data_IF_106402477835
#
_entry.id   IF_106402477835
#
_cell.length_a   1.000
_cell.length_b   1.000
_cell.length_c   1.000
_cell.angle_alpha   90.00
_cell.angle_beta   90.00
_cell.angle_gamma   90.00
#
_symmetry.space_group_name_H-M   'P 1'
#
loop_
_entity.id
_entity.type
_entity.pdbx_description
1 polymer ?
#
# COMPACT_ATOMS: atom_id res chain seq x y z
N UNK A 1 -5.35 -9.29 -33.92
CA UNK A 1 -5.54 -10.30 -32.90
C UNK A 1 -4.61 -10.68 -31.68
N UNK A 2 -3.28 -11.13 -31.97
CA UNK A 2 -2.21 -11.06 -30.94
C UNK A 2 -1.70 -10.31 -29.80
N UNK A 3 -2.29 -9.20 -29.94
CA UNK A 3 -1.86 -7.68 -29.34
C UNK A 3 -3.42 -7.51 -27.95
N UNK A 4 -4.41 -7.97 -28.64
CA UNK A 4 -5.65 -8.25 -27.93
C UNK A 4 -5.58 -8.86 -26.35
N UNK A 5 -5.31 -10.15 -26.96
CA UNK A 5 -4.76 -11.79 -26.14
C UNK A 5 -3.99 -11.18 -25.37
N UNK A 6 -2.77 -10.54 -25.80
CA UNK A 6 -1.70 -9.85 -24.64
C UNK A 6 -1.99 -9.32 -23.95
N UNK A 7 -2.56 -7.95 -24.26
CA UNK A 7 -3.11 -7.08 -23.35
C UNK A 7 -4.42 -7.52 -22.23
N UNK A 8 -4.96 -8.63 -22.79
CA UNK A 8 -6.28 -9.68 -21.62
C UNK A 8 -5.33 -10.03 -20.58
N UNK A 9 -4.30 -10.78 -21.12
CA UNK A 9 -3.41 -11.62 -20.40
C UNK A 9 -2.89 -10.67 -19.78
N UNK A 10 -2.26 -9.53 -19.67
CA UNK A 10 -1.63 -8.60 -18.87
C UNK A 10 -2.48 -8.56 -17.58
N UNK A 11 -3.27 -7.98 -17.65
CA UNK A 11 -4.43 -7.46 -17.24
C UNK A 11 -5.11 -8.34 -15.97
N UNK A 12 -5.34 -9.43 -16.43
CA UNK A 12 -5.02 -10.83 -15.33
C UNK A 12 -4.14 -11.01 -14.51
N UNK A 13 -2.71 -10.86 -14.98
CA UNK A 13 -1.64 -10.90 -14.17
C UNK A 13 -1.77 -10.04 -12.71
N UNK A 14 -1.90 -8.64 -13.85
CA UNK A 14 -1.99 -7.50 -12.79
C UNK A 14 -3.36 -7.56 -11.57
N UNK A 15 -4.16 -8.01 -12.07
CA UNK A 15 -5.21 -8.27 -10.93
C UNK A 15 -4.96 -9.59 -9.71
N UNK A 16 -4.05 -10.80 -10.42
CA UNK A 16 -3.71 -11.26 -9.37
C UNK A 16 -2.73 -10.89 -8.47
N UNK A 17 -1.74 -10.49 -9.01
CA UNK A 17 -0.61 -9.46 -8.27
C UNK A 17 -1.59 -9.04 -7.41
N UNK A 18 -2.37 -7.91 -7.61
CA UNK A 18 -3.19 -7.07 -6.64
C UNK A 18 -3.67 -7.94 -5.07
N UNK A 19 -4.44 -8.88 -5.83
CA UNK A 19 -5.21 -9.68 -5.04
C UNK A 19 -4.32 -10.29 -3.81
N UNK A 20 -3.13 -10.62 -4.47
CA UNK A 20 -1.86 -11.77 -3.24
C UNK A 20 -1.69 -10.29 -2.29
N UNK A 21 -0.72 -9.57 -2.87
CA UNK A 21 -0.21 -8.50 -2.12
C UNK A 21 -0.93 -7.50 -1.41
N UNK A 22 -2.09 -7.21 -1.34
CA UNK A 22 -2.90 -6.48 -1.03
C UNK A 22 -3.68 -6.55 0.54
N UNK A 23 -3.79 -8.19 0.97
CA UNK A 23 -3.82 -8.49 2.10
C UNK A 23 -2.92 -8.00 2.85
N UNK A 24 -1.24 -8.72 2.29
CA UNK A 24 0.00 -8.54 2.85
C UNK A 24 0.26 -7.69 3.94
N UNK A 25 -0.34 -6.31 2.56
CA UNK A 25 0.36 -5.23 2.86
C UNK A 25 -0.22 -4.28 3.64
N UNK A 26 -1.80 -4.59 3.37
CA UNK A 26 -2.58 -3.86 4.47
C UNK A 26 -2.30 -3.43 5.87
N UNK A 27 -1.47 -4.39 6.53
CA UNK A 27 -1.21 -4.80 7.79
C UNK A 27 -0.16 -3.60 7.88
N UNK A 28 1.25 -3.87 7.52
CA UNK A 28 1.87 -2.51 7.70
C UNK A 28 1.78 -1.23 7.21
N UNK A 29 1.02 -1.03 6.17
CA UNK A 29 0.41 0.07 5.57
C UNK A 29 -0.79 0.72 6.95
N UNK A 30 -1.92 0.05 7.26
CA UNK A 30 -2.45 0.21 8.18
C UNK A 30 -1.70 1.00 9.76
N UNK A 31 -0.72 0.43 9.90
CA UNK A 31 0.20 0.44 11.62
C UNK A 31 0.68 1.55 10.84
N UNK A 32 1.65 1.55 9.84
CA UNK A 32 2.50 3.05 9.85
C UNK A 32 1.87 4.22 9.71
N UNK A 33 0.15 4.16 8.67
CA UNK A 33 -0.68 5.37 8.95
C UNK A 33 -1.43 5.60 10.20
N UNK A 34 -1.62 5.08 10.68
CA UNK A 34 -2.36 5.25 12.13
C UNK A 34 -1.26 5.68 13.49
N UNK A 35 0.25 4.90 13.09
CA UNK A 35 0.97 5.38 13.69
C UNK A 35 1.78 6.68 13.44
N UNK A 36 1.60 7.41 12.48
CA UNK A 36 2.22 8.55 11.93
C UNK A 36 0.94 9.33 12.28
N UNK A 37 -0.47 9.31 11.94
CA UNK A 37 -1.36 9.85 12.95
C UNK A 37 -1.81 10.54 14.13
N UNK A 38 -1.25 9.47 15.06
CA UNK A 38 -1.13 9.32 16.18
C UNK A 38 0.38 10.38 16.70
N UNK A 39 1.05 10.05 16.19
CA UNK A 39 2.62 10.61 16.47
C UNK A 39 2.98 12.26 15.94
N UNK A 40 1.88 12.75 14.63
CA UNK A 40 1.41 14.20 14.42
C UNK A 40 0.58 14.52 16.03
N UNK A 41 -0.44 14.27 15.98
CA UNK A 41 -1.39 14.54 17.25
C UNK A 41 -0.06 14.71 18.24
N UNK A 42 0.37 14.11 19.05
CA UNK A 42 0.94 14.26 19.80
C UNK A 42 2.18 15.22 19.63
N UNK A 43 2.62 15.38 18.90
CA UNK A 43 3.46 16.55 18.53
C UNK A 43 3.03 17.60 18.64
N UNK A 44 2.03 17.96 17.94
CA UNK A 44 1.26 19.12 18.19
C UNK A 44 0.48 19.86 19.26
N UNK A 45 0.26 18.60 20.08
CA UNK A 45 0.03 18.81 21.97
C UNK A 45 1.46 18.96 22.54
N UNK A 46 2.49 18.67 22.04
CA UNK A 46 3.65 18.95 22.90
C UNK A 46 4.17 17.95 23.98
N UNK A 47 3.24 16.59 23.64
CA UNK A 47 3.32 15.42 24.39
C UNK A 47 4.52 14.49 23.89
N UNK A 48 4.75 14.66 22.56
CA UNK A 48 5.28 13.34 21.70
C UNK A 48 6.73 12.84 22.56
N UNK A 49 7.63 13.44 23.49
CA UNK A 49 8.39 13.06 24.26
C UNK A 49 8.54 11.85 25.05
N UNK A 50 7.11 11.86 25.06
CA UNK A 50 6.49 10.80 26.24
C UNK A 50 6.12 9.64 24.93
N UNK A 51 5.83 9.59 24.22
CA UNK A 51 5.53 8.70 23.55
C UNK A 51 6.11 8.53 22.05
N UNK A 52 7.59 8.58 22.48
CA UNK A 52 8.36 8.09 21.03
C UNK A 52 9.03 6.87 20.59
N UNK A 53 8.43 6.24 21.74
CA UNK A 53 8.14 4.20 21.16
C UNK A 53 7.10 4.28 19.70
N UNK A 54 6.23 5.24 19.82
CA UNK A 54 4.84 5.25 18.74
C UNK A 54 5.84 5.31 17.27
N UNK A 55 6.69 5.92 17.58
CA UNK A 55 7.90 6.38 16.07
C UNK A 55 9.06 5.49 15.89
N UNK A 56 9.10 5.01 16.78
CA UNK A 56 9.47 3.50 16.50
C UNK A 56 8.80 2.34 16.04
N UNK A 57 7.52 1.90 16.45
CA UNK A 57 6.86 1.37 15.82
C UNK A 57 6.25 1.48 14.23
N UNK A 58 6.33 2.93 14.16
CA UNK A 58 6.33 3.50 12.78
C UNK A 58 7.48 3.00 11.94
N UNK A 59 8.36 2.69 12.43
CA UNK A 59 10.47 2.44 11.47
C UNK A 59 9.58 0.89 11.53
N UNK A 60 9.34 0.35 12.44
CA UNK A 60 9.35 -1.03 12.27
C UNK A 60 9.67 -1.79 13.74
N UNK A 61 10.01 -1.24 14.42
CA UNK A 61 10.96 -1.10 16.30
C UNK A 61 10.21 -2.12 16.89
N UNK A 62 9.84 -2.86 16.99
CA UNK A 62 8.57 -3.20 17.99
C UNK A 62 9.15 -4.35 19.19
N UNK A 63 10.06 -3.20 19.60
CA UNK A 63 11.12 -3.92 21.16
C UNK A 63 11.77 -5.02 20.70
N UNK A 64 11.54 -6.27 20.70
CA UNK A 64 12.34 -7.53 20.66
C UNK A 64 12.71 -7.68 19.16
N UNK A 65 11.67 -7.35 18.30
CA UNK A 65 11.47 -7.97 16.70
C UNK A 65 12.05 -6.21 16.58
N UNK A 66 13.03 -5.71 15.73
CA UNK A 66 13.42 -5.16 14.91
C UNK A 66 13.19 -4.94 13.52
N UNK A 67 12.70 -4.26 12.87
CA UNK A 67 13.03 -4.45 11.37
C UNK A 67 12.96 -3.30 10.84
N UNK A 68 13.49 -2.13 11.75
CA UNK A 68 13.45 -0.72 11.08
C UNK A 68 14.35 -1.00 9.95
N UNK A 69 15.44 -1.50 9.95
CA UNK A 69 15.98 -1.12 8.43
C UNK A 69 15.46 -1.96 6.95
N UNK A 70 14.05 -3.18 7.31
CA UNK A 70 13.12 -3.58 6.13
C UNK A 70 12.08 -3.21 6.07
N UNK A 71 11.18 -2.74 7.34
CA UNK A 71 10.17 -2.04 7.32
C UNK A 71 9.49 -1.36 6.39
N UNK A 72 10.26 -0.17 6.88
CA UNK A 72 10.02 0.79 5.69
C UNK A 72 10.04 0.85 3.63
N UNK A 73 11.45 0.02 3.09
CA UNK A 73 11.14 -0.38 2.33
C UNK A 73 10.27 -1.54 1.87
N UNK A 74 9.54 -2.29 3.17
CA UNK A 74 8.42 -3.01 2.55
C UNK A 74 7.20 -2.43 2.49
N UNK A 75 7.18 -1.67 3.56
CA UNK A 75 5.94 -0.51 3.33
C UNK A 75 5.85 0.61 2.01
N UNK A 76 6.68 1.12 1.28
CA UNK A 76 7.42 1.99 0.33
C UNK A 76 7.09 1.12 -0.62
N UNK A 77 7.87 -0.25 -0.83
CA UNK A 77 7.54 -0.76 -2.06
C UNK A 77 5.85 -1.37 -2.12
N UNK A 78 5.50 -2.10 -1.77
CA UNK A 78 4.09 -2.30 -1.15
C UNK A 78 3.01 -1.23 -1.27
N UNK A 79 3.12 -0.12 -0.98
CA UNK A 79 2.15 0.57 -1.07
C UNK A 79 2.45 1.26 -2.88
N UNK A 80 3.30 1.19 -3.55
CA UNK A 80 3.82 1.44 -5.01
C UNK A 80 3.84 0.62 -5.94
N UNK A 81 3.59 -0.75 -5.45
CA UNK A 81 2.59 -1.86 -5.74
C UNK A 81 1.37 -1.76 -5.67
N UNK A 82 0.91 -1.50 -5.17
CA UNK A 82 -0.65 -1.79 -4.95
C UNK A 82 -0.92 -0.25 -5.62
N UNK A 83 -0.56 0.89 -5.55
CA UNK A 83 -1.13 1.99 -6.43
C UNK A 83 -0.59 2.02 -7.75
N UNK A 84 0.17 1.24 -8.16
CA UNK A 84 0.27 0.95 -9.42
C UNK A 84 -0.63 0.33 -10.17
N UNK A 85 -1.29 -1.29 -9.63
CA UNK A 85 -1.57 -1.98 -9.96
C UNK A 85 -3.30 -1.66 -9.95
N UNK A 86 -3.63 -0.68 -8.62
CA UNK A 86 -4.84 -0.17 -8.85
C UNK A 86 -5.22 0.47 -9.56
N UNK A 87 -4.33 2.16 -10.13
CA UNK A 87 -4.33 2.46 -11.00
C UNK A 87 -4.92 1.50 -12.35
N UNK A 88 -3.73 0.71 -12.87
CA UNK A 88 -3.83 -0.12 -13.69
C UNK A 88 -4.93 -0.70 -13.90
N UNK A 89 -6.02 -1.00 -13.27
CA UNK A 89 -7.25 -2.00 -12.94
C UNK A 89 -8.05 -0.60 -13.13
N UNK A 90 -8.44 0.39 -12.45
CA UNK A 90 -9.66 1.37 -12.46
C UNK A 90 -8.83 2.31 -14.18
N UNK A 91 -7.92 2.73 -14.46
CA UNK A 91 -8.07 2.78 -16.27
C UNK A 91 -8.73 1.67 -16.86
N UNK A 92 -8.77 0.77 -16.55
CA UNK A 92 -9.19 -0.43 -17.62
C UNK A 92 -10.80 -0.63 -17.29
N UNK A 93 -11.09 -0.50 -16.49
CA UNK A 93 -12.82 -0.64 -15.89
C UNK A 93 -13.32 0.54 -16.40
N UNK A 94 -12.97 2.12 -16.65
CA UNK A 94 -13.59 3.47 -17.12
C UNK A 94 -13.63 3.01 -18.42
N UNK A 95 -13.09 2.11 -19.39
CA UNK A 95 -12.66 2.26 -20.63
C UNK A 95 -13.90 1.08 -21.12
N UNK A 96 -14.19 0.46 -19.95
CA UNK A 96 -15.13 -0.90 -20.64
C UNK A 96 -16.15 -0.06 -20.05
N UNK A 97 -16.92 0.61 -19.63
CA UNK A 97 -18.00 1.58 -18.97
C UNK A 97 -18.49 2.42 -20.20
N UNK A 98 -17.64 2.71 -20.78
CA UNK A 98 -17.70 4.48 -22.05
C UNK A 98 -18.10 3.15 -23.24
N UNK A 99 -18.02 2.09 -23.60
CA UNK A 99 -18.72 1.18 -24.62
C UNK A 99 -20.38 1.43 -24.56
N UNK A 100 -20.73 2.33 -25.81
CA UNK A 100 -22.48 1.97 -25.86
C UNK A 100 -22.45 0.58 -26.05
N UNK A 101 -23.48 -0.09 -24.90
CA UNK A 101 -24.00 -1.03 -25.53
C UNK A 101 -25.02 -1.18 -26.97
N UNK A 102 -24.74 -1.59 -28.19
CA UNK A 102 -25.06 -1.50 -29.40
C UNK A 102 -25.88 -2.89 -29.34
#
# INVERSE_FOLDING_TARGET
METTKKRSQYFKYIRYLHRIFAPIMLLPLLLTTITGIIYQILDLTGKQKNFKWILGWHKGAFGVINLEHIYPFLTALGLLILIFTGISMWRTMRRNSSKPAI
#
